data_IF_385991668097
#
_entry.id   IF_385991668097
#
_cell.length_a   1.000
_cell.length_b   1.000
_cell.length_c   1.000
_cell.angle_alpha   90.00
_cell.angle_beta   90.00
_cell.angle_gamma   90.00
#
_symmetry.space_group_name_H-M   'P 1'
#
loop_
_entity.id
_entity.type
_entity.pdbx_description
1 polymer ?
#
# COMPACT_ATOMS: atom_id res chain seq x y z
N UNK A 1 -25.06 -1.92 -16.00
CA UNK A 1 -23.95 -1.71 -15.15
C UNK A 1 -23.95 -0.40 -14.32
N UNK A 2 -24.11 -0.30 -12.93
CA UNK A 2 -24.44 1.26 -13.01
C UNK A 2 -23.03 2.12 -13.37
N UNK A 3 -23.26 3.48 -14.07
CA UNK A 3 -22.16 4.08 -14.38
C UNK A 3 -21.72 4.54 -12.88
N UNK A 4 -21.95 4.69 -11.82
CA UNK A 4 -21.73 5.25 -10.78
C UNK A 4 -20.09 4.02 -10.40
N UNK A 5 -20.48 2.82 -10.16
CA UNK A 5 -19.84 2.22 -9.75
C UNK A 5 -18.66 1.57 -10.36
N UNK A 6 -18.72 2.46 -12.02
CA UNK A 6 -17.32 2.18 -12.73
C UNK A 6 -16.71 3.39 -12.43
N UNK A 7 -16.88 4.22 -11.70
CA UNK A 7 -16.52 5.91 -11.56
C UNK A 7 -15.58 6.06 -10.45
N UNK A 8 -16.84 5.11 -8.89
CA UNK A 8 -16.19 5.52 -7.54
C UNK A 8 -14.90 4.60 -7.56
N UNK A 9 -14.97 3.11 -8.59
CA UNK A 9 -13.86 2.05 -7.95
C UNK A 9 -12.84 2.17 -8.18
N UNK A 10 -11.95 2.82 -9.71
CA UNK A 10 -10.52 3.06 -9.40
C UNK A 10 -10.38 4.69 -8.00
N UNK A 11 -10.97 5.32 -7.80
CA UNK A 11 -10.59 6.24 -6.85
C UNK A 11 -10.90 5.71 -5.52
N UNK A 12 -11.40 4.78 -5.09
CA UNK A 12 -11.47 3.61 -3.56
C UNK A 12 -10.34 2.87 -3.61
N UNK A 13 -10.14 2.58 -5.15
CA UNK A 13 -8.54 1.27 -4.65
C UNK A 13 -7.23 2.48 -4.70
N UNK A 14 -7.32 3.61 -5.36
CA UNK A 14 -6.31 3.98 -5.08
C UNK A 14 -5.95 4.66 -3.57
N UNK A 15 -7.34 5.04 -2.95
CA UNK A 15 -7.71 5.67 -1.86
C UNK A 15 -6.87 4.53 -1.01
N UNK A 16 -7.02 3.60 -0.90
CA UNK A 16 -6.71 2.28 -0.01
C UNK A 16 -5.59 1.98 0.02
N UNK A 17 -5.02 2.06 -1.23
CA UNK A 17 -3.49 1.88 -1.22
C UNK A 17 -2.53 2.70 -0.90
N UNK A 18 -3.17 3.92 -0.74
CA UNK A 18 -2.26 5.49 -0.01
C UNK A 18 -2.68 5.53 1.25
N UNK A 19 -3.85 4.51 1.44
CA UNK A 19 -4.34 4.20 3.26
C UNK A 19 -3.69 3.22 3.83
N UNK A 20 -3.27 2.18 2.87
CA UNK A 20 -2.08 1.06 3.75
C UNK A 20 -0.78 1.60 3.52
N UNK A 21 -0.47 2.68 2.90
CA UNK A 21 1.08 3.16 3.16
C UNK A 21 1.47 3.90 3.84
N UNK A 22 0.26 4.67 4.30
CA UNK A 22 0.76 5.62 5.53
C UNK A 22 0.07 4.72 6.75
N UNK A 23 -0.21 3.72 6.67
CA UNK A 23 -0.23 2.86 8.09
C UNK A 23 0.46 2.12 8.13
N UNK A 24 1.72 1.79 7.02
CA UNK A 24 3.13 0.56 7.09
C UNK A 24 3.92 2.19 7.79
N UNK A 25 3.77 3.13 7.21
CA UNK A 25 4.65 4.22 7.43
C UNK A 25 4.44 4.74 9.07
N UNK A 26 2.82 4.54 9.84
CA UNK A 26 2.84 4.34 11.62
C UNK A 26 3.06 3.17 12.10
N UNK A 27 3.45 2.35 11.73
CA UNK A 27 3.61 0.82 12.19
C UNK A 27 5.49 1.46 12.66
N UNK A 28 6.30 1.50 10.67
CA UNK A 28 7.29 1.61 11.56
C UNK A 28 7.92 2.77 12.17
N UNK A 29 7.16 3.71 12.59
CA UNK A 29 7.37 4.51 13.98
C UNK A 29 7.41 3.70 14.99
N UNK A 30 6.12 3.46 14.98
CA UNK A 30 5.79 2.49 16.39
C UNK A 30 6.60 1.52 16.77
N UNK A 31 7.71 0.98 15.82
CA UNK A 31 8.51 -0.46 15.96
C UNK A 31 9.81 0.71 16.43
N UNK A 32 10.20 1.59 15.78
CA UNK A 32 11.28 2.81 16.79
C UNK A 32 11.23 3.06 17.53
N UNK A 33 9.91 3.53 18.26
CA UNK A 33 9.96 3.69 19.34
C UNK A 33 9.86 2.49 20.62
N UNK A 34 8.99 1.25 20.44
CA UNK A 34 9.08 0.25 21.18
C UNK A 34 10.18 -0.66 21.23
N UNK A 35 10.54 -0.51 20.07
CA UNK A 35 11.78 -2.14 19.84
C UNK A 35 13.28 -1.25 19.20
N UNK A 36 13.34 -0.07 19.10
CA UNK A 36 14.89 0.94 18.78
C UNK A 36 14.61 0.75 16.90
N UNK A 37 15.84 1.28 16.74
CA UNK A 37 15.84 2.01 15.30
C UNK A 37 16.27 1.30 14.43
N UNK A 38 17.27 0.42 14.83
CA UNK A 38 17.39 -1.07 14.23
C UNK A 38 16.18 -2.27 13.99
N UNK A 39 15.84 -2.12 14.87
CA UNK A 39 14.60 -2.61 14.52
C UNK A 39 13.60 -2.18 13.08
N UNK A 40 13.77 -1.03 13.38
CA UNK A 40 12.56 -0.73 12.58
C UNK A 40 12.97 -0.67 10.97
N UNK A 41 14.70 -0.46 11.14
CA UNK A 41 15.48 -0.60 10.14
C UNK A 41 14.94 -1.70 8.68
N UNK A 42 14.82 -2.79 9.68
CA UNK A 42 14.76 -3.69 9.00
C UNK A 42 13.72 -4.29 8.39
N UNK A 43 12.60 -3.74 9.05
CA UNK A 43 11.28 -3.82 8.19
C UNK A 43 10.99 -2.05 7.71
N UNK A 44 11.39 -1.96 7.50
CA UNK A 44 11.71 -0.30 6.13
C UNK A 44 12.77 -0.79 5.64
N UNK A 45 13.37 -1.63 5.69
CA UNK A 45 14.73 -1.95 4.58
C UNK A 45 13.89 -2.87 3.19
N UNK A 46 12.93 -3.53 4.07
CA UNK A 46 12.59 -4.53 2.89
C UNK A 46 10.57 -4.26 2.26
N UNK A 47 9.94 -3.93 3.16
CA UNK A 47 8.63 -4.04 3.03
C UNK A 47 8.35 -2.63 2.73
N UNK A 48 8.25 -1.74 3.52
CA UNK A 48 8.48 -0.62 3.30
C UNK A 48 8.14 0.36 1.62
N UNK A 49 9.67 0.05 0.87
CA UNK A 49 9.78 -0.03 -0.27
C UNK A 49 8.85 -0.59 -1.08
N UNK A 50 8.53 -1.99 -1.05
CA UNK A 50 7.33 -2.82 -1.68
C UNK A 50 6.34 -2.13 -1.46
N UNK A 51 6.09 -1.52 -0.58
CA UNK A 51 4.35 -1.15 -0.38
C UNK A 51 4.38 0.15 -1.20
N UNK A 52 5.50 1.19 -0.92
CA UNK A 52 5.83 2.06 -1.62
C UNK A 52 5.61 1.96 -3.28
N UNK A 53 6.46 0.81 -3.63
CA UNK A 53 6.32 0.55 -4.97
C UNK A 53 4.79 -0.01 -5.65
N UNK A 54 4.56 -0.93 -4.84
CA UNK A 54 3.31 -1.73 -5.08
C UNK A 54 2.37 -0.54 -5.11
N UNK A 55 2.14 0.74 -4.44
CA UNK A 55 1.10 1.45 -4.16
C UNK A 55 1.15 2.51 -5.08
N UNK A 56 2.04 2.83 -6.24
CA UNK A 56 2.68 3.50 -7.46
C UNK A 56 2.00 2.66 -8.38
N UNK A 57 2.17 1.71 -8.26
CA UNK A 57 1.88 0.68 -9.21
C UNK A 57 0.09 0.74 -9.44
N UNK A 58 -1.08 0.75 -7.97
CA UNK A 58 -2.23 1.25 -7.94
C UNK A 58 -2.44 2.11 -8.31
N UNK A 59 -1.81 3.72 -8.13
CA UNK A 59 -1.76 4.59 -8.59
C UNK A 59 -1.63 5.08 -10.19
N UNK A 60 -1.08 4.32 -10.84
CA UNK A 60 -0.73 4.43 -12.00
C UNK A 60 -1.10 3.71 -13.04
N UNK A 61 -1.10 2.10 -12.55
CA UNK A 61 -1.48 1.04 -13.83
C UNK A 61 -3.30 0.82 -13.59
N UNK A 62 -4.14 1.08 -12.37
CA UNK A 62 -5.22 0.48 -12.01
C UNK A 62 -6.23 0.79 -12.94
N UNK A 63 -6.28 1.88 -13.66
CA UNK A 63 -7.31 2.30 -14.55
C UNK A 63 -6.84 1.99 -16.03
N UNK A 64 -5.62 1.14 -16.61
CA UNK A 64 -5.47 0.69 -17.46
C UNK A 64 -5.32 -0.62 -17.42
N UNK A 65 -4.73 -1.25 -16.58
CA UNK A 65 -4.54 -2.67 -16.21
C UNK A 65 -5.23 -3.00 -15.10
N UNK A 66 -6.57 -2.96 -14.74
CA UNK A 66 -7.34 -3.02 -13.49
C UNK A 66 -6.79 -4.29 -12.53
N UNK A 67 -6.34 -5.77 -13.31
CA UNK A 67 -6.13 -7.28 -12.79
C UNK A 67 -5.12 -6.77 -12.18
N UNK A 68 -3.81 -6.10 -12.71
CA UNK A 68 -2.41 -5.91 -12.34
C UNK A 68 -2.67 -5.02 -11.03
N UNK A 69 -3.63 -3.73 -11.43
CA UNK A 69 -3.68 -3.07 -9.93
C UNK A 69 -4.63 -3.78 -8.88
N UNK A 70 -5.09 -4.33 -9.01
CA UNK A 70 -5.98 -5.12 -7.78
C UNK A 70 -4.50 -6.54 -7.53
N UNK A 71 -4.13 -6.54 -8.01
CA UNK A 71 -2.56 -7.65 -7.58
C UNK A 71 -1.70 -6.12 -6.80
N UNK A 72 -1.50 -5.62 -6.95
CA UNK A 72 -0.83 -4.24 -6.65
C UNK A 72 -1.52 -4.08 -5.24
N UNK A 73 -3.11 -3.90 -5.46
CA UNK A 73 -3.55 -3.44 -4.09
C UNK A 73 -3.30 -4.43 -2.82
N UNK A 74 -3.11 -5.92 -3.53
CA UNK A 74 -3.22 -7.31 -2.37
C UNK A 74 -1.88 -6.99 -2.16
N UNK A 75 -0.76 -7.01 -2.52
CA UNK A 75 0.88 -6.75 -2.14
C UNK A 75 1.04 -5.67 -1.61
N UNK A 76 0.04 -4.07 -1.77
CA UNK A 76 0.30 -3.04 -0.95
C UNK A 76 -0.25 -3.50 0.80
N UNK A 77 -1.52 -4.19 0.69
CA UNK A 77 -1.56 -4.36 1.81
C UNK A 77 -1.43 -5.46 2.67
N UNK A 78 -0.94 -6.70 2.20
CA UNK A 78 -0.06 -7.82 2.52
C UNK A 78 1.10 -7.02 3.19
N UNK A 79 2.05 -6.46 2.59
CA UNK A 79 3.52 -5.88 3.08
C UNK A 79 2.89 -4.73 3.70
N UNK A 80 2.41 -3.76 4.01
CA UNK A 80 1.74 -3.30 5.54
C UNK A 80 1.69 -3.87 6.49
N UNK A 81 0.68 -5.25 6.20
CA UNK A 81 0.01 -5.56 7.46
C UNK A 81 1.26 -6.76 8.26
N UNK A 82 2.36 -7.14 7.13
CA UNK A 82 3.61 -7.79 7.58
C UNK A 82 4.59 -6.66 8.20
N UNK A 83 4.46 -5.59 8.06
CA UNK A 83 5.26 -4.57 8.97
C UNK A 83 4.49 -4.50 10.03
#
# INVERSE_FOLDING_TARGET
>A
MNLTLSRSLPYAVKFTALAAFIFALLKVVFIAEQFGFLSALVFAGLHLPLCLFSSLVVLWFFETYQVVGFLALLSTLLNALLI
#
